data_IF_578371512319
#
_entry.id   IF_578371512319
#
_cell.length_a   1.000
_cell.length_b   1.000
_cell.length_c   1.000
_cell.angle_alpha   90.00
_cell.angle_beta   90.00
_cell.angle_gamma   90.00
#
_symmetry.space_group_name_H-M   'P 1'
#
loop_
_entity.id
_entity.type
_entity.pdbx_description
1 polymer ?
#
# COMPACT_ATOMS: atom_id res chain seq x y z
N UNK A 1 33.42 -7.66 35.95
CA UNK A 1 33.82 -8.05 34.28
C UNK A 1 32.89 -8.72 33.64
N UNK A 2 31.87 -9.12 34.64
CA UNK A 2 30.26 -9.65 33.79
C UNK A 2 29.45 -8.46 32.87
N UNK A 3 29.78 -7.19 33.31
CA UNK A 3 29.26 -6.04 32.39
C UNK A 3 29.45 -5.83 31.20
N UNK A 4 30.61 -6.35 31.05
CA UNK A 4 31.96 -6.16 30.23
C UNK A 4 31.66 -7.32 29.46
N UNK A 5 31.20 -8.59 29.77
CA UNK A 5 31.20 -9.68 28.61
C UNK A 5 29.81 -9.47 28.32
N UNK A 6 28.69 -9.07 28.96
CA UNK A 6 27.51 -8.80 28.42
C UNK A 6 27.02 -7.95 27.55
N UNK A 7 28.36 -6.95 27.44
CA UNK A 7 28.39 -5.86 26.37
C UNK A 7 29.10 -6.34 25.00
N UNK A 8 30.00 -7.27 25.15
CA UNK A 8 30.19 -8.07 24.34
C UNK A 8 28.97 -9.51 23.36
N UNK A 9 28.72 -10.06 24.27
CA UNK A 9 27.38 -11.12 23.71
C UNK A 9 26.12 -10.50 22.96
N UNK A 10 26.30 -9.24 23.46
CA UNK A 10 25.09 -8.53 22.81
C UNK A 10 25.45 -7.60 21.22
N UNK A 11 27.07 -7.37 21.36
CA UNK A 11 27.50 -7.00 20.24
C UNK A 11 28.44 -7.57 19.05
N UNK A 12 27.48 -9.52 19.54
CA UNK A 12 27.96 -10.66 18.84
C UNK A 12 26.67 -10.64 17.68
N UNK A 13 27.56 -11.48 16.59
CA UNK A 13 26.66 -11.86 15.79
C UNK A 13 25.76 -12.68 15.62
N UNK A 14 25.96 -13.94 16.44
CA UNK A 14 24.65 -14.61 16.74
C UNK A 14 24.92 -14.59 18.52
N UNK A 15 23.42 -14.36 18.63
CA UNK A 15 22.96 -14.00 20.09
C UNK A 15 22.47 -15.27 20.45
N UNK A 16 23.09 -16.12 21.87
CA UNK A 16 22.85 -16.98 22.43
C UNK A 16 21.28 -16.47 23.42
N UNK A 17 20.26 -16.71 23.27
CA UNK A 17 19.14 -16.19 24.16
C UNK A 17 19.37 -16.47 25.41
N UNK A 18 19.63 -17.91 25.96
CA UNK A 18 19.53 -18.05 26.82
C UNK A 18 20.80 -17.95 28.06
N UNK A 19 21.82 -17.93 26.88
CA UNK A 19 23.22 -17.43 28.19
C UNK A 19 22.89 -15.57 28.47
N UNK A 20 22.24 -15.25 27.57
CA UNK A 20 22.32 -13.49 26.99
C UNK A 20 20.95 -13.21 28.85
N UNK A 21 20.00 -14.26 29.10
CA UNK A 21 19.27 -14.14 29.68
C UNK A 21 19.60 -13.80 30.70
N UNK A 22 20.38 -15.07 31.18
CA UNK A 22 21.06 -15.43 32.16
C UNK A 22 22.26 -14.36 32.86
N UNK A 23 22.89 -13.45 31.67
CA UNK A 23 23.65 -12.61 32.24
C UNK A 23 23.09 -11.51 32.37
N UNK A 24 21.82 -11.28 31.66
CA UNK A 24 20.67 -9.73 32.10
C UNK A 24 20.11 -9.92 33.43
N UNK A 25 20.00 -11.70 33.72
CA UNK A 25 19.77 -11.86 35.56
C UNK A 25 20.28 -11.94 36.95
N UNK A 26 21.41 -11.60 35.94
CA UNK A 26 23.17 -12.25 37.23
C UNK A 26 23.51 -10.35 37.68
N UNK A 27 22.75 -9.28 36.97
CA UNK A 27 23.50 -7.98 36.59
C UNK A 27 21.83 -7.07 37.81
N UNK A 28 22.48 -6.25 38.64
CA UNK A 28 21.21 -5.02 38.79
C UNK A 28 20.14 -5.20 37.05
N UNK A 29 19.22 -4.75 37.67
CA UNK A 29 18.29 -4.70 36.57
C UNK A 29 18.03 -2.90 35.88
N UNK A 30 18.95 -2.24 37.08
CA UNK A 30 19.11 -0.44 36.40
C UNK A 30 19.81 -1.11 35.28
N UNK A 31 21.12 -1.55 35.49
CA UNK A 31 22.34 -1.61 34.84
C UNK A 31 21.56 -2.38 33.15
N UNK A 32 20.84 -3.76 33.38
CA UNK A 32 20.86 -4.31 32.60
C UNK A 32 19.92 -3.60 31.70
N UNK A 33 18.47 -2.80 32.28
CA UNK A 33 17.76 -2.10 31.65
C UNK A 33 18.76 -1.33 30.63
N UNK A 34 19.90 -0.42 31.01
CA UNK A 34 20.67 0.67 30.85
C UNK A 34 21.41 -0.16 29.24
N UNK A 35 21.72 -1.20 29.69
CA UNK A 35 22.69 -1.77 28.48
C UNK A 35 21.76 -2.41 27.13
N UNK A 36 20.57 -2.70 27.81
CA UNK A 36 19.12 -3.37 26.45
C UNK A 36 18.89 -1.50 25.77
N UNK A 37 18.88 -0.46 26.58
CA UNK A 37 19.09 0.73 25.76
C UNK A 37 20.05 1.02 24.84
N UNK A 38 21.28 1.08 25.43
CA UNK A 38 22.65 1.35 24.70
C UNK A 38 22.86 0.09 23.45
N UNK A 39 22.44 -0.78 23.42
CA UNK A 39 22.66 -1.87 22.43
C UNK A 39 22.10 -1.46 21.33
N UNK A 40 20.45 -1.19 21.39
CA UNK A 40 19.48 -0.74 20.69
C UNK A 40 20.55 -0.18 19.42
N UNK A 41 20.94 0.76 19.28
CA UNK A 41 21.96 1.55 18.15
C UNK A 41 22.78 0.51 17.51
N UNK A 42 22.99 -0.26 18.44
CA UNK A 42 24.16 -1.15 16.82
C UNK A 42 23.42 -2.18 16.40
N UNK A 43 22.41 -2.59 16.74
CA UNK A 43 21.82 -4.00 15.94
C UNK A 43 20.75 -3.59 14.54
N UNK A 44 20.87 -2.48 14.43
CA UNK A 44 20.32 -1.84 13.43
C UNK A 44 20.76 -2.33 11.66
N UNK A 45 22.08 -3.25 11.75
CA UNK A 45 22.41 -3.44 10.76
C UNK A 45 21.69 -4.82 10.10
N UNK A 46 20.71 -5.50 10.78
CA UNK A 46 19.94 -6.24 10.42
C UNK A 46 18.80 -6.50 11.03
N UNK A 47 17.61 -6.87 10.44
CA UNK A 47 16.54 -6.83 10.88
C UNK A 47 16.02 -8.30 11.73
N UNK A 48 16.58 -9.37 11.55
CA UNK A 48 16.65 -10.30 11.92
C UNK A 48 17.26 -10.43 13.21
N UNK A 49 18.73 -9.79 13.08
CA UNK A 49 19.32 -9.63 14.43
C UNK A 49 18.12 -8.67 15.85
N UNK A 50 17.98 -7.67 15.05
CA UNK A 50 16.79 -6.50 15.75
C UNK A 50 15.87 -7.64 16.38
N UNK A 51 15.19 -8.28 15.60
CA UNK A 51 13.66 -9.45 15.93
C UNK A 51 14.45 -10.27 17.57
N UNK A 52 16.00 -11.04 17.12
CA UNK A 52 16.06 -11.94 18.07
C UNK A 52 16.62 -10.99 19.49
N UNK A 53 16.81 -10.10 19.47
CA UNK A 53 17.33 -8.85 20.67
C UNK A 53 15.65 -8.44 20.97
N UNK A 54 14.66 -8.35 20.33
CA UNK A 54 13.45 -7.30 21.07
C UNK A 54 13.27 -8.75 21.83
N UNK A 55 12.92 -9.75 20.98
CA UNK A 55 12.66 -11.29 21.75
C UNK A 55 12.97 -11.48 23.11
N UNK A 56 14.46 -11.11 23.22
CA UNK A 56 14.94 -11.78 23.95
C UNK A 56 15.18 -10.33 25.14
N UNK A 57 15.00 -8.75 25.25
CA UNK A 57 14.17 -7.58 25.85
C UNK A 57 12.80 -8.32 26.56
N UNK A 58 11.95 -8.32 25.76
CA UNK A 58 10.43 -8.77 25.67
C UNK A 58 10.68 -10.21 26.92
N UNK A 59 11.28 -10.82 26.70
CA UNK A 59 11.08 -12.45 28.07
C UNK A 59 11.90 -11.84 29.24
N UNK A 60 12.97 -10.98 28.98
CA UNK A 60 13.50 -10.65 30.54
C UNK A 60 12.78 -9.52 30.95
N UNK A 61 12.01 -8.69 29.77
CA UNK A 61 10.72 -7.83 31.18
C UNK A 61 9.59 -8.59 31.11
N UNK A 62 9.36 -9.70 31.24
CA UNK A 62 7.69 -10.75 31.67
C UNK A 62 8.20 -11.38 32.53
N UNK A 63 9.70 -11.37 32.54
CA UNK A 63 10.10 -12.33 33.70
C UNK A 63 10.32 -11.30 35.34
N UNK A 64 10.50 -10.25 35.28
CA UNK A 64 10.61 -9.27 35.52
C UNK A 64 9.34 -8.36 35.82
N UNK A 65 8.51 -8.73 35.38
CA UNK A 65 7.19 -8.08 35.22
C UNK A 65 7.22 -6.47 34.71
N UNK A 66 8.05 -5.73 33.99
CA UNK A 66 8.29 -4.37 33.59
C UNK A 66 7.48 -4.70 32.43
N UNK A 67 5.77 -4.05 31.96
CA UNK A 67 5.28 -3.76 31.03
C UNK A 67 5.98 -2.59 30.19
N UNK A 68 6.31 -1.73 30.92
CA UNK A 68 7.26 -0.91 29.40
C UNK A 68 8.25 -1.47 28.53
N UNK A 69 9.02 -2.43 29.26
CA UNK A 69 10.04 -2.46 28.53
C UNK A 69 9.54 -3.87 27.47
N UNK A 70 8.21 -4.45 27.92
CA UNK A 70 7.98 -5.77 27.34
C UNK A 70 6.99 -4.84 25.95
N UNK A 71 6.34 -3.48 26.50
CA UNK A 71 5.94 -2.60 24.91
C UNK A 71 6.37 -2.23 24.57
N UNK A 72 7.67 -1.72 24.73
CA UNK A 72 9.02 -1.42 24.37
C UNK A 72 9.61 -2.02 23.20
N UNK A 73 9.78 -3.44 23.67
CA UNK A 73 10.59 -4.42 22.81
C UNK A 73 9.13 -4.78 22.00
N UNK A 74 8.28 -5.32 21.73
CA UNK A 74 7.19 -5.61 21.28
C UNK A 74 7.10 -4.10 19.83
N UNK A 75 6.98 -3.40 19.93
CA UNK A 75 7.14 -2.06 18.85
C UNK A 75 8.00 -2.02 18.40
N UNK A 76 9.24 -2.47 18.61
CA UNK A 76 10.64 -2.72 18.10
C UNK A 76 10.69 -4.05 17.04
N UNK A 77 10.22 -5.16 18.08
CA UNK A 77 10.12 -6.17 17.27
C UNK A 77 8.99 -5.62 16.10
N UNK A 78 8.04 -5.45 16.07
CA UNK A 78 6.88 -4.86 15.29
C UNK A 78 7.86 -3.91 13.52
N UNK A 79 8.36 -2.67 14.13
CA UNK A 79 9.01 -2.59 13.22
C UNK A 79 10.71 -2.95 12.31
N UNK A 80 10.66 -4.23 12.83
CA UNK A 80 12.05 -4.81 12.51
C UNK A 80 11.33 -6.10 11.39
N UNK A 81 10.14 -6.23 11.75
CA UNK A 81 8.96 -7.22 10.90
C UNK A 81 9.04 -6.29 9.47
N UNK A 82 7.94 -4.88 9.47
CA UNK A 82 8.12 -3.92 8.57
C UNK A 82 9.29 -3.68 7.93
N UNK A 83 10.41 -3.50 8.67
CA UNK A 83 11.54 -3.59 7.63
C UNK A 83 11.80 -4.45 6.91
N UNK A 84 11.42 -6.25 7.38
CA UNK A 84 11.67 -7.02 6.43
C UNK A 84 10.93 -7.12 5.42
N UNK A 85 9.80 -7.01 5.64
CA UNK A 85 8.43 -7.22 4.74
C UNK A 85 8.80 -6.09 3.58
N UNK A 86 8.69 -5.00 4.04
CA UNK A 86 8.79 -3.97 3.16
C UNK A 86 10.25 -3.91 1.91
N UNK A 87 11.11 -4.30 2.58
CA UNK A 87 12.28 -4.75 1.37
C UNK A 87 12.11 -5.89 0.73
N UNK A 88 11.34 -6.88 0.63
CA UNK A 88 10.91 -7.43 -0.18
C UNK A 88 10.49 -6.63 -1.68
N UNK A 89 9.51 -5.28 -1.12
CA UNK A 89 8.63 -4.56 -2.30
C UNK A 89 9.56 -3.54 -2.65
N UNK A 90 11.18 -3.44 -2.44
CA UNK A 90 11.59 -2.78 -2.47
C UNK A 90 12.12 -1.29 -1.80
N UNK A 91 10.82 -1.42 -1.00
CA UNK A 91 10.78 -0.10 0.02
C UNK A 91 11.86 -0.14 1.26
N UNK A 92 12.58 0.84 1.23
CA UNK A 92 13.39 1.26 2.23
C UNK A 92 12.72 1.69 3.77
N UNK A 93 12.93 0.89 4.58
CA UNK A 93 12.33 1.27 6.06
C UNK A 93 13.20 1.63 6.90
N UNK A 94 14.73 2.27 6.69
CA UNK A 94 15.56 2.32 7.50
C UNK A 94 15.57 4.11 8.18
N UNK A 95 14.65 5.08 7.35
CA UNK A 95 14.62 6.23 8.30
C UNK A 95 13.47 5.88 9.08
N UNK A 96 12.27 5.23 8.29
CA UNK A 96 11.37 5.28 9.51
C UNK A 96 10.98 4.45 10.43
N UNK A 97 12.32 3.11 10.78
CA UNK A 97 12.85 2.73 11.70
C UNK A 97 12.98 3.66 12.73
N UNK A 98 13.54 4.75 12.70
CA UNK A 98 14.11 5.58 13.90
C UNK A 98 13.40 6.70 13.50
N UNK A 99 12.78 7.12 12.91
CA UNK A 99 11.75 8.68 12.02
C UNK A 99 10.76 8.24 13.15
N UNK A 100 9.97 10.20 13.25
CA UNK A 100 8.76 10.17 13.44
C UNK A 100 7.54 9.80 12.94
N UNK A 101 6.39 10.36 13.40
CA UNK A 101 5.18 9.89 12.13
C UNK A 101 5.61 10.73 10.57
N UNK A 102 6.64 11.07 10.51
CA UNK A 102 6.19 11.54 8.95
C UNK A 102 7.18 10.89 8.07
N UNK A 103 8.25 10.25 8.51
CA UNK A 103 8.94 9.10 8.21
C UNK A 103 8.39 8.26 7.85
N UNK A 104 7.25 7.71 8.61
CA UNK A 104 6.56 6.57 8.58
C UNK A 104 5.11 6.91 7.53
N UNK A 105 4.80 8.02 7.50
CA UNK A 105 4.20 8.52 6.36
C UNK A 105 4.76 8.53 5.20
N UNK A 106 5.78 9.09 4.98
CA UNK A 106 6.61 9.15 3.49
C UNK A 106 6.52 7.16 2.73
N UNK A 107 6.88 6.92 3.95
CA UNK A 107 6.85 4.88 3.50
C UNK A 107 6.00 4.68 3.06
N UNK A 108 4.70 5.27 3.68
CA UNK A 108 3.60 5.07 3.54
C UNK A 108 2.86 4.94 1.98
N UNK A 109 3.38 6.68 1.59
CA UNK A 109 3.06 6.76 0.53
C UNK A 109 4.07 5.77 -0.77
N UNK A 110 4.81 5.96 -0.38
CA UNK A 110 5.56 4.80 -1.40
C UNK A 110 4.98 3.25 -1.41
N UNK A 111 3.99 2.87 -0.61
CA UNK A 111 3.29 1.71 -0.34
C UNK A 111 2.67 1.79 -1.28
N UNK A 112 1.81 2.83 -1.38
CA UNK A 112 0.70 3.23 -2.24
C UNK A 112 0.96 3.06 -3.77
N UNK A 113 2.10 3.01 -3.95
CA UNK A 113 2.75 3.44 -5.72
C UNK A 113 3.20 2.06 -5.98
N UNK A 114 3.41 1.22 -5.00
CA UNK A 114 3.80 -0.37 -5.39
C UNK A 114 2.43 -1.30 -6.09
N UNK A 115 2.55 -1.62 -7.04
CA UNK A 115 1.02 -2.55 -7.40
C UNK A 115 1.43 -3.91 -6.55
N UNK A 116 2.59 -4.53 -6.21
CA UNK A 116 2.94 -5.36 -5.53
C UNK A 116 2.78 -5.34 -4.07
N UNK A 117 2.41 -4.30 -3.44
CA UNK A 117 1.61 -4.41 -2.14
C UNK A 117 0.36 -4.52 -1.82
N UNK A 118 -0.10 -5.33 -1.42
CA UNK A 118 -1.48 -5.45 -1.31
C UNK A 118 -2.49 -4.28 0.17
N UNK A 119 -3.44 -4.66 -0.03
CA UNK A 119 -4.57 -4.06 0.39
C UNK A 119 -4.65 -3.99 1.67
N UNK A 120 -4.38 -5.51 2.27
CA UNK A 120 -4.42 -5.96 3.92
C UNK A 120 -3.11 -5.58 4.20
N UNK A 121 -1.83 -5.50 3.61
CA UNK A 121 -0.32 -4.81 3.93
C UNK A 121 -0.64 -3.30 4.24
N UNK A 122 -1.93 -2.85 3.34
CA UNK A 122 -1.87 -1.15 3.94
C UNK A 122 -2.35 -1.35 4.87
N UNK A 123 -3.90 -1.77 4.79
CA UNK A 123 -4.15 -2.23 6.04
C UNK A 123 -3.49 -1.95 7.66
N UNK A 124 -2.74 -3.40 7.44
CA UNK A 124 -2.04 -3.53 8.63
C UNK A 124 -0.97 -2.62 9.21
N UNK A 125 -0.43 -1.79 7.98
CA UNK A 125 0.59 -1.08 8.06
C UNK A 125 -0.10 0.63 9.31
N UNK A 126 -1.22 0.55 8.48
CA UNK A 126 -1.81 1.61 9.46
C UNK A 126 -2.74 1.20 10.19
N UNK A 127 -2.99 0.29 10.79
CA UNK A 127 -3.29 0.03 12.17
C UNK A 127 -1.82 -0.09 12.83
N UNK A 128 -1.04 -0.63 12.52
CA UNK A 128 0.46 -0.86 13.24
C UNK A 128 0.93 0.53 13.98
N UNK A 129 1.09 1.88 12.52
CA UNK A 129 1.66 2.89 13.02
C UNK A 129 0.36 4.28 13.15
N UNK A 130 -0.60 3.44 13.93
CA UNK A 130 -2.27 4.34 14.51
C UNK A 130 -2.15 5.33 13.11
N UNK A 131 -2.15 5.01 11.72
CA UNK A 131 -2.65 5.85 10.73
C UNK A 131 -4.43 6.24 10.63
N UNK A 132 -4.42 7.30 10.23
CA UNK A 132 -5.77 6.80 10.14
C UNK A 132 -6.35 6.03 8.71
N UNK A 133 -6.67 4.89 8.87
CA UNK A 133 -7.06 4.14 7.69
C UNK A 133 -8.24 4.37 6.69
N UNK A 134 -9.40 5.08 7.17
CA UNK A 134 -10.83 5.79 5.96
C UNK A 134 -9.93 6.84 5.39
N UNK A 135 -9.04 8.06 6.20
CA UNK A 135 -8.91 8.84 5.08
C UNK A 135 -7.65 8.82 4.39
N UNK A 136 -6.75 7.30 4.99
CA UNK A 136 -5.74 7.22 3.86
C UNK A 136 -6.08 5.86 2.52
N UNK A 137 -7.26 5.37 2.82
CA UNK A 137 -8.12 4.44 1.99
C UNK A 137 -8.90 5.48 0.81
N UNK A 138 -9.10 6.50 1.23
CA UNK A 138 -9.83 7.45 0.73
C UNK A 138 -8.89 8.33 -0.38
N UNK A 139 -7.43 8.72 -0.05
CA UNK A 139 -6.23 8.97 -0.46
C UNK A 139 -6.18 8.28 -1.56
N UNK A 140 -6.39 6.87 -1.19
CA UNK A 140 -5.72 5.82 -2.32
C UNK A 140 -6.37 5.30 -3.13
N UNK A 141 -7.77 5.72 -3.21
CA UNK A 141 -9.05 5.30 -4.20
C UNK A 141 -8.66 6.61 -5.33
N UNK A 142 -8.40 8.05 -4.47
CA UNK A 142 -7.98 9.18 -5.45
C UNK A 142 -7.03 9.13 -6.26
N UNK A 143 -5.78 8.46 -5.79
CA UNK A 143 -4.73 8.39 -6.34
C UNK A 143 -4.62 7.27 -7.26
N UNK A 144 -5.73 5.79 -6.92
CA UNK A 144 -5.85 4.59 -8.17
C UNK A 144 -6.74 5.65 -8.99
N UNK A 145 -8.17 6.71 -9.24
CA UNK A 145 -8.35 7.09 -10.32
C UNK A 145 -7.87 7.95 -10.40
N UNK A 146 -6.83 8.92 -10.69
CA UNK A 146 -5.96 9.85 -10.98
C UNK A 146 -5.01 9.19 -11.78
N UNK A 147 -4.05 8.75 -11.44
CA UNK A 147 -3.36 7.73 -12.26
C UNK A 147 -3.39 6.26 -12.86
N UNK A 148 -4.61 6.17 -13.29
CA UNK A 148 -5.11 4.70 -13.82
C UNK A 148 -4.21 4.38 -15.16
N UNK A 149 -3.09 3.99 -15.15
CA UNK A 149 -2.81 3.38 -16.26
C UNK A 149 -3.52 2.01 -17.14
N UNK A 150 -3.70 1.88 -18.23
CA UNK A 150 -4.05 0.87 -18.86
C UNK A 150 -3.97 -0.79 -18.15
N UNK A 151 -3.23 -0.72 -17.14
CA UNK A 151 -3.24 -2.07 -16.61
C UNK A 151 -4.69 -2.52 -15.49
N UNK A 152 -5.07 -3.88 -16.38
CA UNK A 152 -6.24 -4.60 -15.93
C UNK A 152 -6.54 -4.65 -14.38
N UNK A 153 -5.35 -4.55 -13.76
CA UNK A 153 -5.80 -4.45 -12.14
C UNK A 153 -5.98 -3.47 -10.98
N UNK A 154 -6.29 -2.30 -11.72
CA UNK A 154 -6.43 -1.24 -10.82
C UNK A 154 -8.62 -1.57 -10.85
N UNK A 155 -8.96 -1.69 -11.40
CA UNK A 155 -10.70 -1.96 -11.34
C UNK A 155 -10.69 -2.84 -10.63
N UNK A 156 -10.18 -4.29 -10.35
CA UNK A 156 -10.47 -5.03 -9.18
C UNK A 156 -9.95 -4.73 -7.64
N UNK A 157 -9.06 -4.23 -7.58
CA UNK A 157 -8.43 -3.65 -6.84
C UNK A 157 -9.25 -2.14 -5.99
N UNK A 158 -9.74 -1.46 -6.95
CA UNK A 158 -10.56 -0.26 -6.85
C UNK A 158 -12.13 -0.45 -5.78
N UNK A 159 -12.40 -1.64 -6.56
CA UNK A 159 -13.63 -2.53 -6.00
C UNK A 159 -13.19 -3.21 -4.30
N UNK A 160 -11.96 -3.74 -4.00
CA UNK A 160 -11.61 -4.01 -2.63
C UNK A 160 -11.53 -2.96 -1.70
N UNK A 161 -10.56 -1.96 -2.54
CA UNK A 161 -10.84 -0.84 -1.13
C UNK A 161 -11.86 -0.30 -1.05
N UNK A 162 -12.75 -0.43 -2.17
CA UNK A 162 -14.23 0.69 -1.78
C UNK A 162 -15.12 -0.71 -0.78
N UNK A 163 -15.00 -2.17 -0.70
CA UNK A 163 -15.34 -2.42 0.34
C UNK A 163 -15.32 -2.08 1.40
N UNK A 164 -14.01 -1.65 2.04
CA UNK A 164 -13.37 -1.48 3.18
C UNK A 164 -13.43 0.09 3.57
N UNK A 165 -14.10 0.80 2.65
CA UNK A 165 -14.24 2.60 3.06
C UNK A 165 -15.79 2.57 3.65
N UNK A 166 -15.93 3.47 4.80
CA UNK A 166 -16.64 3.35 5.64
C UNK A 166 -17.78 4.40 4.91
N UNK A 167 -17.66 5.46 4.55
CA UNK A 167 -18.55 6.52 3.62
C UNK A 167 -17.74 6.26 2.22
N UNK A 168 -18.20 5.60 1.35
CA UNK A 168 -18.66 5.17 0.08
C UNK A 168 -19.45 6.76 -0.97
N UNK A 169 -20.40 7.21 -0.53
CA UNK A 169 -21.06 8.57 -0.75
C UNK A 169 -19.96 9.27 -1.25
N UNK A 170 -19.59 9.90 -0.48
CA UNK A 170 -18.06 10.92 -0.42
C UNK A 170 -17.39 10.35 -1.87
N UNK A 171 -16.89 9.03 -1.59
CA UNK A 171 -16.13 8.34 -2.65
C UNK A 171 -17.15 8.81 -4.11
N UNK A 172 -18.16 8.16 -4.37
CA UNK A 172 -18.90 8.03 -5.56
C UNK A 172 -18.98 9.48 -6.05
N UNK A 173 -19.35 10.72 -5.12
CA UNK A 173 -19.40 12.09 -6.19
C UNK A 173 -18.12 12.16 -6.31
N UNK A 174 -16.93 11.62 -5.72
CA UNK A 174 -15.56 12.24 -6.80
C UNK A 174 -15.31 11.40 -7.52
N UNK A 175 -15.84 10.44 -7.68
CA UNK A 175 -15.78 9.08 -8.92
C UNK A 175 -16.45 9.95 -10.09
N UNK A 176 -17.59 10.32 -9.68
CA UNK A 176 -18.79 11.32 -10.38
C UNK A 176 -18.37 11.97 -11.40
N UNK A 177 -17.76 12.68 -10.61
CA UNK A 177 -17.01 14.23 -11.05
C UNK A 177 -15.69 13.60 -11.72
N UNK A 178 -14.44 13.04 -11.41
CA UNK A 178 -13.84 12.54 -12.32
C UNK A 178 -14.20 11.87 -13.42
N UNK A 179 -15.28 11.06 -13.70
CA UNK A 179 -16.51 10.51 -15.09
C UNK A 179 -16.46 11.50 -15.94
N UNK A 180 -17.14 13.06 -15.58
CA UNK A 180 -17.93 13.61 -16.33
C UNK A 180 -16.63 14.67 -16.36
N UNK A 181 -15.79 15.21 -15.62
CA UNK A 181 -14.40 16.87 -15.73
C UNK A 181 -13.36 16.06 -16.22
N UNK A 182 -13.06 15.07 -16.38
CA UNK A 182 -11.37 14.61 -16.36
C UNK A 182 -11.16 13.28 -17.23
N UNK A 183 -12.57 12.56 -17.46
CA UNK A 183 -12.36 10.79 -17.93
C UNK A 183 -12.42 11.05 -19.70
N UNK A 184 -11.73 11.01 -20.45
CA UNK A 184 -11.69 11.33 -21.56
C UNK A 184 -13.23 10.34 -22.40
N UNK A 185 -14.23 10.94 -23.29
CA UNK A 185 -15.00 10.04 -23.54
C UNK A 185 -15.37 8.97 -24.26
N UNK A 186 -13.56 8.99 -24.59
CA UNK A 186 -13.68 7.35 -25.19
C UNK A 186 -12.54 6.18 -24.73
N UNK A 187 -12.24 6.37 -23.56
CA UNK A 187 -12.01 5.81 -22.79
C UNK A 187 -12.69 4.96 -22.04
N UNK A 188 -13.61 4.28 -22.90
CA UNK A 188 -14.74 3.26 -22.51
C UNK A 188 -14.11 2.16 -21.56
N UNK A 189 -13.31 1.51 -20.97
CA UNK A 189 -12.53 0.90 -20.06
C UNK A 189 -12.61 1.38 -19.08
N UNK A 190 -12.05 2.59 -18.98
CA UNK A 190 -12.05 2.84 -17.68
C UNK A 190 -13.79 3.80 -16.89
N UNK A 191 -14.29 3.89 -18.17
CA UNK A 191 -16.18 4.32 -17.88
C UNK A 191 -16.67 3.37 -17.35
N UNK A 192 -16.59 2.14 -18.20
CA UNK A 192 -16.91 0.61 -17.77
C UNK A 192 -16.71 0.55 -16.28
N UNK A 193 -15.36 0.42 -15.81
CA UNK A 193 -14.96 0.16 -14.41
C UNK A 193 -15.69 1.09 -13.29
N UNK A 194 -15.65 2.53 -14.11
CA UNK A 194 -16.23 3.41 -13.06
C UNK A 194 -18.16 2.92 -13.13
N UNK A 195 -18.84 3.38 -14.12
CA UNK A 195 -19.81 2.67 -14.26
C UNK A 195 -20.55 1.74 -13.43
N UNK A 196 -19.94 0.72 -13.23
CA UNK A 196 -19.80 -0.82 -12.65
C UNK A 196 -20.07 -0.58 -10.51
N UNK A 197 -18.67 0.32 -10.28
CA UNK A 197 -18.67 0.82 -9.33
C UNK A 197 -19.49 1.51 -8.34
N UNK A 198 -19.94 2.44 -9.32
CA UNK A 198 -21.12 3.25 -8.75
C UNK A 198 -22.60 2.66 -9.08
N UNK A 199 -22.24 1.32 -9.52
CA UNK A 199 -23.54 0.47 -9.57
C UNK A 199 -23.80 -0.35 -8.68
N UNK A 200 -22.42 -0.83 -8.18
CA UNK A 200 -22.39 -1.84 -6.90
C UNK A 200 -22.32 -0.94 -5.67
N UNK A 201 -22.09 0.25 -5.82
CA UNK A 201 -22.62 0.85 -4.79
C UNK A 201 -23.66 2.01 -4.73
N UNK A 202 -25.03 1.41 -5.38
CA UNK A 202 -26.39 1.93 -5.89
C UNK A 202 -26.21 3.49 -5.46
N UNK A 203 -25.07 4.35 -5.74
CA UNK A 203 -25.00 5.56 -6.70
C UNK A 203 -26.20 6.14 -7.42
N UNK A 204 -26.44 7.18 -7.07
CA UNK A 204 -27.82 7.77 -8.08
C UNK A 204 -27.52 8.76 -8.57
N UNK A 205 -26.99 8.67 -9.96
CA UNK A 205 -27.01 10.22 -10.80
C UNK A 205 -28.46 10.37 -10.93
N UNK A 206 -28.40 12.09 -11.19
CA UNK A 206 -29.79 12.70 -11.50
C UNK A 206 -29.78 12.51 -12.87
N UNK A 207 -30.48 12.12 -13.63
CA UNK A 207 -31.48 12.19 -15.09
C UNK A 207 -30.58 10.98 -15.70
N UNK A 208 -29.95 10.27 -15.33
CA UNK A 208 -28.58 8.90 -16.12
C UNK A 208 -29.19 7.77 -15.22
N UNK A 209 -29.20 6.47 -15.95
CA UNK A 209 -29.41 5.33 -15.56
C UNK A 209 -28.17 5.00 -16.02
N UNK A 210 -27.28 4.24 -14.76
CA UNK A 210 -26.29 3.55 -14.68
C UNK A 210 -26.31 2.12 -15.48
N UNK A 211 -27.61 1.42 -15.42
CA UNK A 211 -27.75 0.09 -15.91
C UNK A 211 -27.41 0.48 -17.74
N UNK A 212 -28.60 1.61 -18.36
CA UNK A 212 -28.58 1.97 -19.97
C UNK A 212 -27.59 2.29 -20.19
N UNK A 213 -26.70 3.09 -19.04
CA UNK A 213 -24.85 3.46 -19.94
C UNK A 213 -23.95 2.42 -19.72
N UNK A 214 -24.04 1.06 -18.96
CA UNK A 214 -23.56 -0.18 -18.74
C UNK A 214 -23.75 -1.22 -20.33
N UNK A 215 -25.03 -1.07 -20.68
CA UNK A 215 -26.23 -1.62 -21.92
C UNK A 215 -24.95 -0.96 -23.08
N UNK A 216 -24.84 0.09 -23.30
CA UNK A 216 -24.65 1.14 -24.13
C UNK A 216 -23.45 1.08 -24.34
N UNK A 217 -22.15 0.70 -23.06
CA UNK A 217 -20.76 0.03 -23.60
C UNK A 217 -21.06 -1.35 -24.09
N UNK A 218 -22.06 -1.93 -23.63
CA UNK A 218 -21.93 -2.99 -24.39
C UNK A 218 -22.28 -3.56 -25.89
N UNK A 219 -22.79 -2.42 -26.29
CA UNK A 219 -23.40 -2.12 -27.88
C UNK A 219 -22.39 -1.32 -28.39
N UNK A 220 -21.61 -0.61 -28.32
CA UNK A 220 -20.86 -0.01 -28.58
C UNK A 220 -19.21 -1.08 -28.49
N UNK A 221 -19.37 -1.89 -27.56
CA UNK A 221 -18.07 -3.47 -27.64
C UNK A 221 -18.38 -4.27 -28.80
N UNK A 222 -20.25 -4.33 -29.23
CA UNK A 222 -20.25 -4.96 -30.33
C UNK A 222 -19.86 -4.79 -32.05
N UNK A 223 -20.20 -2.93 -31.88
CA UNK A 223 -20.35 -1.96 -33.20
C UNK A 223 -19.06 -2.46 -33.91
N UNK A 224 -19.19 -2.39 -35.42
CA UNK A 224 -18.19 -2.73 -36.34
C UNK A 224 -18.16 -0.90 -36.82
N UNK A 225 -17.46 -1.02 -37.30
CA UNK A 225 -17.24 0.81 -37.36
C UNK A 225 -17.91 0.99 -38.70
N UNK A 226 -18.79 1.56 -39.72
CA UNK A 226 -19.00 1.55 -41.01
C UNK A 226 -18.27 2.80 -41.68
N UNK A 227 -18.06 3.99 -41.31
CA UNK A 227 -17.71 5.27 -41.61
C UNK A 227 -16.12 5.50 -41.41
N UNK A 228 -15.16 6.01 -42.11
CA UNK A 228 -13.83 6.65 -41.85
C UNK A 228 -13.35 6.97 -40.31
N UNK A 229 -12.30 7.16 -40.06
CA UNK A 229 -11.98 7.72 -38.75
C UNK A 229 -11.94 9.30 -38.74
N UNK A 230 -12.48 10.05 -38.18
CA UNK A 230 -12.73 11.32 -38.11
C UNK A 230 -11.38 11.92 -37.50
N UNK A 231 -11.03 13.42 -37.93
CA UNK A 231 -9.86 13.58 -37.60
C UNK A 231 -9.42 13.81 -36.08
N UNK A 232 -10.31 14.06 -35.18
CA UNK A 232 -10.69 13.59 -34.15
C UNK A 232 -10.09 12.56 -33.09
N UNK A 233 -10.54 11.55 -33.78
CA UNK A 233 -10.35 10.15 -33.42
C UNK A 233 -8.69 10.11 -33.53
N UNK A 234 -8.18 10.49 -34.95
CA UNK A 234 -6.82 10.24 -35.59
C UNK A 234 -5.58 10.92 -34.65
N UNK A 235 -6.66 12.16 -33.92
CA UNK A 235 -5.15 13.08 -33.03
C UNK A 235 -5.27 12.46 -31.51
N UNK A 236 -6.49 11.71 -31.00
CA UNK A 236 -6.55 10.87 -29.97
C UNK A 236 -6.17 9.17 -29.98
N UNK A 237 -5.84 8.78 -31.17
CA UNK A 237 -5.25 7.79 -31.36
C UNK A 237 -3.83 7.67 -31.05
N UNK A 238 -3.15 9.05 -32.18
CA UNK A 238 -1.67 9.34 -32.10
C UNK A 238 -1.06 9.40 -30.61
N UNK A 239 -1.87 10.00 -29.92
CA UNK A 239 -1.20 9.97 -28.14
C UNK A 239 -1.55 9.03 -27.29
N UNK A 240 -2.30 7.79 -27.79
CA UNK A 240 -2.68 7.37 -27.06
C UNK A 240 -1.85 5.95 -27.05
N UNK A 241 -1.75 5.08 -28.45
CA UNK A 241 -1.33 4.19 -29.12
C UNK A 241 0.11 4.31 -29.64
N UNK A 242 0.31 5.87 -30.21
CA UNK A 242 1.89 5.59 -30.92
C UNK A 242 1.57 5.68 -32.47
N UNK A 243 2.96 6.24 -33.00
CA UNK A 243 2.73 6.02 -34.44
C UNK A 243 2.69 5.10 -35.17
N UNK A 244 1.77 4.19 -35.32
CA UNK A 244 1.66 2.89 -35.94
C UNK A 244 0.72 3.19 -37.10
N UNK A 245 1.11 3.12 -38.19
CA UNK A 245 0.06 3.34 -39.49
C UNK A 245 -0.80 2.77 -39.59
N UNK A 246 -1.91 3.02 -39.40
CA UNK A 246 -3.13 2.66 -39.87
C UNK A 246 -3.09 2.15 -40.69
N UNK A 247 -2.74 0.89 -41.57
CA UNK A 247 -2.65 0.40 -42.77
C UNK A 247 -4.12 -0.23 -43.45
N UNK A 248 -5.01 -0.06 -42.52
CA UNK A 248 -6.58 -0.65 -42.89
C UNK A 248 -7.59 0.05 -42.26
N UNK A 249 -8.13 1.11 -42.49
CA UNK A 249 -9.23 1.86 -41.96
C UNK A 249 -10.13 1.40 -41.71
N UNK A 250 -10.42 -0.09 -42.55
CA UNK A 250 -12.10 -0.62 -42.28
C UNK A 250 -11.77 -1.83 -41.11
N UNK A 251 -10.91 -2.21 -40.66
CA UNK A 251 -10.57 -2.99 -39.51
C UNK A 251 -10.16 -2.50 -38.21
N UNK A 252 -10.30 -1.09 -37.85
CA UNK A 252 -10.18 -0.42 -35.99
C UNK A 252 -10.95 -0.66 -35.92
N UNK A 253 -11.47 -1.53 -34.97
CA UNK A 253 -12.66 -1.51 -33.84
C UNK A 253 -12.86 -0.71 -33.33
N UNK A 254 -14.00 -0.16 -33.45
CA UNK A 254 -14.51 1.05 -32.20
C UNK A 254 -13.83 1.35 -31.02
N UNK A 255 -13.66 -0.24 -30.77
CA UNK A 255 -12.78 -0.58 -29.72
C UNK A 255 -11.60 -1.31 -29.85
N UNK A 256 -10.72 -0.84 -28.86
CA UNK A 256 -9.45 -1.01 -28.55
C UNK A 256 -9.78 -2.13 -27.73
N UNK A 257 -10.24 -3.34 -27.97
CA UNK A 257 -9.98 -4.55 -27.20
C UNK A 257 -8.67 -5.39 -26.95
N UNK A 258 -7.55 -4.46 -26.93
CA UNK A 258 -6.84 -5.54 -25.93
C UNK A 258 -7.10 -6.75 -25.14
N UNK A 259 -7.82 -7.49 -25.58
CA UNK A 259 -7.80 -9.22 -24.95
C UNK A 259 -6.87 -9.52 -24.64
#
# INVERSE_FOLDING_TARGET
>A
MKEKLTSKVLASRSVDHEYLLLLLLDLPVDVSVKKLKESKGQTLSSYTRVKKFCKMSEDYGTLLGMDNLVAASRYYCMLADWGKKLGQHEISFTQAFRGDHKEKMDVFQKMMEKDSITLEMIIQYCTDFKINVQSNLHAYVERILTYWHDNSCYGERLKEVMCKVINTERICIEIHKLLVDEISWYDYKRIEVILDLLFLYEYNIQDFSLNLGLELLTCLGAYTRTGPLLSIEEEWWKVHNGHGLLKNQAKVPVLLVTR
#
